data_IF_958282109550
#
_entry.id   IF_958282109550
#
_cell.length_a   1.000
_cell.length_b   1.000
_cell.length_c   1.000
_cell.angle_alpha   90.00
_cell.angle_beta   90.00
_cell.angle_gamma   90.00
#
_symmetry.space_group_name_H-M   'P 1'
#
loop_
_entity.id
_entity.type
_entity.pdbx_description
1 polymer ?
#
# COMPACT_ATOMS: atom_id res chain seq x y z
N UNK A 1 28.85 30.15 -8.33
CA UNK A 1 27.70 30.84 -8.04
C UNK A 1 27.01 30.44 -7.98
N UNK A 2 26.62 30.12 -6.84
CA UNK A 2 25.01 29.77 -6.11
C UNK A 2 23.89 30.53 -7.22
N UNK A 3 23.52 28.94 -7.89
CA UNK A 3 22.06 29.95 -8.87
C UNK A 3 21.39 30.26 -7.97
N UNK A 4 20.40 31.94 -7.50
CA UNK A 4 19.49 32.65 -6.95
C UNK A 4 18.67 31.70 -7.15
N UNK A 5 17.87 31.03 -5.87
CA UNK A 5 16.81 30.53 -5.56
C UNK A 5 15.93 30.49 -6.64
N UNK A 6 15.39 31.85 -6.50
CA UNK A 6 14.24 32.21 -7.88
C UNK A 6 14.67 31.55 -9.12
N UNK A 7 15.49 31.75 -9.63
CA UNK A 7 16.27 31.25 -11.01
C UNK A 7 15.83 29.79 -11.09
N UNK A 8 16.51 29.06 -10.24
CA UNK A 8 16.21 27.44 -10.41
C UNK A 8 15.07 26.61 -10.48
N UNK A 9 13.95 27.14 -9.63
CA UNK A 9 12.38 26.83 -9.88
C UNK A 9 11.99 27.45 -11.09
N UNK A 10 11.98 28.87 -11.20
CA UNK A 10 11.85 29.15 -12.89
C UNK A 10 12.24 28.65 -14.15
N UNK A 11 13.72 28.48 -14.10
CA UNK A 11 14.11 27.53 -15.20
C UNK A 11 13.41 25.90 -15.10
N UNK A 12 13.26 25.02 -14.11
CA UNK A 12 12.93 24.04 -13.07
C UNK A 12 11.56 24.27 -14.73
N UNK A 13 10.30 25.06 -14.15
CA UNK A 13 9.23 25.11 -14.82
C UNK A 13 9.09 25.46 -16.45
N UNK A 14 9.96 26.13 -17.05
CA UNK A 14 10.00 26.50 -17.87
C UNK A 14 10.46 25.41 -19.17
N UNK A 15 9.33 25.10 -19.88
CA UNK A 15 9.42 23.91 -20.88
C UNK A 15 10.21 23.66 -22.01
N UNK A 16 11.11 25.21 -22.13
CA UNK A 16 11.62 25.65 -23.17
C UNK A 16 12.87 25.77 -22.95
N UNK A 17 13.22 26.38 -21.74
CA UNK A 17 15.22 25.97 -21.46
C UNK A 17 14.55 24.55 -21.25
N UNK A 18 14.45 23.50 -20.17
CA UNK A 18 14.40 22.02 -20.36
C UNK A 18 14.60 21.41 -21.68
N UNK A 19 13.85 21.88 -22.84
CA UNK A 19 14.30 21.30 -24.02
C UNK A 19 15.27 21.54 -25.00
N UNK A 20 15.93 23.37 -24.63
CA UNK A 20 17.21 23.14 -25.16
C UNK A 20 18.47 22.85 -24.30
N UNK A 21 17.96 22.65 -23.10
CA UNK A 21 19.13 21.87 -22.42
C UNK A 21 19.24 20.74 -22.17
N UNK A 22 18.33 19.78 -23.42
CA UNK A 22 18.78 18.40 -23.89
C UNK A 22 19.73 18.24 -25.09
N UNK A 23 19.79 19.49 -25.91
CA UNK A 23 20.59 19.51 -27.08
C UNK A 23 22.02 20.25 -26.96
N UNK A 24 21.93 21.07 -25.81
CA UNK A 24 23.01 21.91 -25.47
C UNK A 24 23.70 21.27 -24.66
N UNK A 25 23.33 20.39 -23.49
CA UNK A 25 24.09 20.01 -22.50
C UNK A 25 24.19 20.59 -21.42
N UNK A 26 25.15 21.00 -20.50
CA UNK A 26 25.23 21.46 -18.81
C UNK A 26 27.09 21.73 -18.91
N UNK A 27 27.19 22.93 -19.72
CA UNK A 27 28.87 22.64 -19.62
C UNK A 27 28.97 24.02 -18.89
N UNK A 28 28.67 23.92 -17.59
CA UNK A 28 30.13 24.77 -16.26
C UNK A 28 31.17 24.57 -16.82
N UNK A 29 31.96 25.64 -16.86
CA UNK A 29 33.21 26.03 -17.32
C UNK A 29 33.77 25.90 -15.61
N UNK A 30 33.11 26.15 -14.39
CA UNK A 30 33.56 25.59 -13.28
C UNK A 30 33.18 24.46 -12.39
N UNK A 31 34.46 23.97 -12.29
CA UNK A 31 34.39 22.57 -11.16
C UNK A 31 33.87 23.99 -9.41
N UNK A 32 32.81 23.19 -9.16
CA UNK A 32 33.02 23.87 -7.85
C UNK A 32 33.96 23.01 -7.03
N UNK A 33 33.70 24.13 -5.64
CA UNK A 33 34.74 23.38 -4.38
C UNK A 33 34.53 21.60 -4.56
N UNK A 34 35.39 21.09 -3.25
CA UNK A 34 34.84 19.79 -2.91
C UNK A 34 33.40 19.98 -2.61
N UNK A 35 32.43 19.01 -2.72
CA UNK A 35 31.20 19.02 -2.43
C UNK A 35 30.91 18.62 -0.68
N UNK A 36 31.84 18.02 -0.08
CA UNK A 36 31.67 17.72 1.25
C UNK A 36 30.39 17.61 1.89
N UNK A 37 29.28 17.56 0.93
CA UNK A 37 27.93 18.12 0.88
C UNK A 37 27.36 18.25 2.94
N UNK A 38 28.36 19.81 2.76
CA UNK A 38 28.10 20.49 4.05
C UNK A 38 26.75 20.84 4.29
N UNK A 39 26.50 20.14 6.03
CA UNK A 39 24.83 20.39 5.89
C UNK A 39 23.89 19.02 5.75
N UNK A 40 24.45 18.46 5.26
CA UNK A 40 23.62 16.98 5.20
C UNK A 40 23.17 16.82 6.74
N UNK A 41 22.04 16.20 6.78
CA UNK A 41 21.68 15.40 8.24
C UNK A 41 22.74 14.19 8.48
N UNK A 42 23.30 14.61 10.10
CA UNK A 42 24.51 13.44 10.40
C UNK A 42 23.84 13.05 11.99
N UNK A 43 22.78 13.66 12.43
CA UNK A 43 22.32 13.54 13.34
C UNK A 43 21.23 11.87 13.70
N UNK A 44 21.27 11.40 15.12
CA UNK A 44 20.61 10.44 15.05
C UNK A 44 19.07 9.63 14.56
N UNK A 45 19.47 8.32 13.67
CA UNK A 45 18.09 8.04 12.92
C UNK A 45 17.54 6.71 13.35
N UNK A 46 16.40 6.15 12.95
CA UNK A 46 15.88 5.03 13.48
C UNK A 46 14.91 4.67 13.89
N UNK A 47 14.33 3.57 14.34
CA UNK A 47 13.07 3.32 15.31
C UNK A 47 13.21 4.70 16.54
N UNK A 48 11.57 5.12 16.13
CA UNK A 48 11.49 5.90 17.31
C UNK A 48 11.54 5.95 18.56
N UNK A 49 11.30 6.63 19.61
CA UNK A 49 11.06 6.33 21.23
C UNK A 49 9.80 5.51 21.52
N UNK A 50 8.74 6.22 20.71
CA UNK A 50 7.49 5.42 20.88
C UNK A 50 7.13 4.03 20.04
N UNK A 51 7.93 3.34 19.26
CA UNK A 51 7.92 1.82 18.86
C UNK A 51 9.14 1.36 19.68
N UNK A 52 10.04 1.68 20.28
CA UNK A 52 11.14 1.49 21.14
C UNK A 52 10.36 0.83 22.62
N UNK A 53 9.39 1.77 22.85
CA UNK A 53 8.52 1.22 24.24
C UNK A 53 8.06 -0.26 23.95
N UNK A 54 7.91 -0.50 22.77
CA UNK A 54 7.00 -1.85 22.63
C UNK A 54 7.71 -2.86 21.50
N UNK A 55 8.95 -2.77 21.21
CA UNK A 55 9.63 -3.49 20.45
C UNK A 55 9.86 -4.90 21.19
N UNK A 56 9.79 -5.41 22.54
CA UNK A 56 10.03 -6.31 22.82
C UNK A 56 8.75 -7.25 22.65
N UNK A 57 7.83 -6.78 22.67
CA UNK A 57 6.68 -7.61 22.33
C UNK A 57 6.06 -7.78 20.96
N UNK A 58 6.04 -8.95 20.32
CA UNK A 58 5.90 -8.77 19.16
C UNK A 58 4.18 -8.48 18.68
N UNK A 59 3.58 -8.11 19.56
CA UNK A 59 2.25 -8.20 19.31
C UNK A 59 1.76 -7.09 19.64
N UNK A 60 1.98 -6.22 20.71
CA UNK A 60 2.74 -5.10 20.59
C UNK A 60 3.06 -4.07 19.86
N UNK A 61 4.16 -4.58 19.10
CA UNK A 61 4.81 -4.16 17.89
C UNK A 61 3.68 -3.83 16.62
N UNK A 62 3.04 -5.05 16.10
CA UNK A 62 2.00 -5.55 15.22
C UNK A 62 0.92 -4.51 15.54
N UNK A 63 0.19 -4.10 16.69
CA UNK A 63 -0.42 -2.99 17.15
C UNK A 63 0.10 -1.62 17.72
N UNK A 64 1.01 -1.23 16.74
CA UNK A 64 1.58 0.15 16.79
C UNK A 64 1.36 0.15 15.73
N UNK A 65 1.48 -0.63 14.55
CA UNK A 65 1.53 -0.38 13.30
C UNK A 65 0.00 -0.52 12.50
N UNK A 66 -0.84 -1.56 13.16
CA UNK A 66 -1.91 -1.91 13.03
C UNK A 66 -2.77 -1.49 13.80
N UNK A 67 -3.47 -0.83 14.28
CA UNK A 67 -4.03 -0.26 15.97
C UNK A 67 -5.19 -0.96 15.99
N UNK A 68 -5.76 -1.65 17.40
CA UNK A 68 -7.18 -1.90 17.45
C UNK A 68 -8.45 -1.40 16.64
N UNK A 69 -8.33 0.08 16.73
CA UNK A 69 -9.10 0.70 16.21
C UNK A 69 -9.72 0.35 14.34
N UNK A 70 -8.40 -0.18 13.64
CA UNK A 70 -8.20 -0.74 12.35
C UNK A 70 -8.83 -1.81 12.39
N UNK A 71 -8.80 -3.01 12.93
CA UNK A 71 -9.11 -4.07 12.96
C UNK A 71 -10.92 -4.58 13.26
N UNK A 72 -11.41 -3.56 14.36
CA UNK A 72 -13.03 -3.34 14.63
C UNK A 72 -13.36 -2.46 13.31
N UNK A 73 -12.97 -1.32 12.86
CA UNK A 73 -13.35 -1.15 11.89
C UNK A 73 -13.82 -1.99 10.03
N UNK A 74 -12.55 -2.65 10.37
CA UNK A 74 -12.46 -4.05 9.53
C UNK A 74 -13.52 -5.21 9.64
N UNK A 75 -13.86 -5.01 10.76
CA UNK A 75 -15.37 -5.83 11.20
C UNK A 75 -16.51 -5.73 10.79
N UNK A 76 -17.01 -4.09 11.30
CA UNK A 76 -17.70 -3.91 10.53
C UNK A 76 -17.97 -3.88 9.35
N UNK A 77 -16.83 -3.13 8.83
CA UNK A 77 -17.29 -3.03 6.92
C UNK A 77 -17.18 -4.60 6.35
N UNK A 78 -16.58 -5.35 6.88
CA UNK A 78 -16.93 -6.85 6.28
C UNK A 78 -18.05 -7.19 6.58
N UNK A 79 -19.04 -7.37 7.59
CA UNK A 79 -20.24 -7.66 8.14
C UNK A 79 -21.28 -6.71 7.47
N UNK A 80 -20.91 -5.29 6.98
CA UNK A 80 -21.67 -3.96 6.12
C UNK A 80 -21.49 -5.17 4.96
N UNK A 81 -20.35 -5.35 4.08
CA UNK A 81 -20.38 -5.96 3.01
C UNK A 81 -20.96 -6.98 3.14
N UNK A 82 -20.88 -8.11 4.08
CA UNK A 82 -21.85 -9.26 4.10
C UNK A 82 -23.23 -8.87 3.80
N UNK A 83 -23.98 -8.22 4.39
CA UNK A 83 -25.07 -7.95 5.01
C UNK A 83 -26.04 -7.04 2.99
N UNK A 84 -24.47 -6.30 2.44
CA UNK A 84 -25.25 -5.98 1.12
C UNK A 84 -25.03 -6.62 -0.11
N UNK A 85 -24.12 -7.79 -0.01
CA UNK A 85 -23.91 -8.30 -0.85
C UNK A 85 -25.19 -9.69 -0.70
N UNK A 86 -25.88 -9.88 0.36
CA UNK A 86 -27.07 -10.62 0.42
C UNK A 86 -27.81 -11.13 -0.92
N UNK A 87 -28.55 -9.91 -1.08
CA UNK A 87 -29.30 -9.45 -2.37
C UNK A 87 -29.15 -10.28 -3.53
N UNK A 88 -27.63 -10.39 -3.86
CA UNK A 88 -27.13 -10.76 -4.83
C UNK A 88 -26.68 -12.30 -4.87
N UNK A 89 -26.57 -12.37 -3.68
CA UNK A 89 -25.84 -13.41 -3.54
C UNK A 89 -26.98 -14.93 -3.33
N UNK A 90 -28.21 -14.51 -3.01
CA UNK A 90 -29.63 -14.90 -2.88
C UNK A 90 -30.13 -15.34 -4.40
N UNK A 91 -29.91 -14.39 -5.14
CA UNK A 91 -30.17 -14.44 -6.86
C UNK A 91 -28.87 -15.54 -7.26
N UNK A 92 -27.98 -15.67 -6.99
CA UNK A 92 -27.11 -16.53 -7.95
C UNK A 92 -27.07 -17.59 -7.03
N UNK A 93 -27.17 -17.87 -5.85
CA UNK A 93 -27.33 -19.44 -5.75
C UNK A 93 -28.66 -19.72 -6.07
N UNK A 94 -30.13 -19.61 -6.42
CA UNK A 94 -31.22 -19.60 -6.91
C UNK A 94 -30.51 -20.23 -7.87
N UNK A 95 -29.93 -19.24 -8.99
CA UNK A 95 -29.25 -19.77 -10.18
C UNK A 95 -28.73 -20.84 -10.29
N UNK A 96 -28.06 -21.52 -9.44
CA UNK A 96 -26.75 -22.37 -9.56
C UNK A 96 -27.74 -23.39 -8.85
N UNK A 97 -28.69 -23.12 -8.17
CA UNK A 97 -29.87 -24.58 -7.55
C UNK A 97 -30.64 -25.36 -8.89
N UNK A 98 -31.02 -24.70 -9.38
CA UNK A 98 -31.84 -24.64 -11.32
C UNK A 98 -30.94 -25.05 -12.25
N UNK A 99 -29.50 -24.82 -12.41
CA UNK A 99 -28.80 -25.52 -13.23
C UNK A 99 -28.28 -26.96 -12.91
N UNK A 100 -28.14 -27.15 -11.31
CA UNK A 100 -27.85 -28.65 -10.54
C UNK A 100 -28.59 -29.70 -10.92
N UNK A 101 -30.03 -29.17 -11.34
CA UNK A 101 -31.24 -29.88 -11.21
C UNK A 101 -31.90 -30.02 -9.94
N UNK A 102 -31.17 -29.79 -8.50
CA UNK A 102 -31.90 -29.69 -7.62
C UNK A 102 -33.03 -28.56 -7.17
N UNK A 103 -33.92 -29.34 -6.03
CA UNK A 103 -35.20 -28.82 -5.31
C UNK A 103 -34.69 -27.06 -5.31
N UNK A 104 -35.49 -26.33 -5.20
CA UNK A 104 -35.68 -25.04 -5.43
C UNK A 104 -35.87 -24.43 -4.03
N UNK A 105 -35.41 -24.05 -3.24
CA UNK A 105 -35.17 -23.41 -1.97
C UNK A 105 -35.75 -21.90 -2.32
N UNK A 106 -37.09 -21.46 -1.44
CA UNK A 106 -37.35 -20.49 -2.06
C UNK A 106 -36.45 -18.95 -1.44
N UNK A 107 -36.36 -18.39 -1.82
CA UNK A 107 -35.48 -17.07 -2.03
C UNK A 107 -35.48 -16.23 -0.34
N UNK A 108 -36.75 -16.48 0.15
CA UNK A 108 -36.50 -15.86 1.64
C UNK A 108 -35.87 -16.79 2.58
N UNK A 109 -36.13 -18.19 2.37
CA UNK A 109 -35.36 -18.99 2.98
C UNK A 109 -33.49 -18.78 2.84
N UNK A 110 -33.26 -18.87 1.57
CA UNK A 110 -31.91 -18.61 1.21
C UNK A 110 -31.38 -17.40 2.22
N UNK A 111 -32.56 -16.65 1.92
CA UNK A 111 -31.52 -14.80 2.73
C UNK A 111 -32.26 -14.90 4.15
N UNK A 112 -32.74 -15.69 4.59
CA UNK A 112 -33.18 -15.67 6.22
C UNK A 112 -31.88 -16.42 6.41
N UNK A 113 -31.42 -17.65 5.89
CA UNK A 113 -30.30 -17.97 6.17
C UNK A 113 -28.99 -17.50 5.95
N UNK A 114 -28.57 -16.60 4.84
CA UNK A 114 -27.56 -15.75 4.87
C UNK A 114 -27.37 -14.43 5.68
N UNK A 115 -28.14 -14.39 6.19
CA UNK A 115 -28.84 -13.04 7.55
C UNK A 115 -28.67 -13.73 8.80
N UNK A 116 -28.88 -15.14 9.42
CA UNK A 116 -28.48 -15.91 10.31
C UNK A 116 -26.92 -15.76 10.57
N UNK A 117 -26.36 -15.67 9.73
CA UNK A 117 -24.60 -15.96 9.98
C UNK A 117 -24.32 -15.34 10.61
N UNK A 118 -23.23 -15.80 11.50
CA UNK A 118 -22.85 -14.64 12.63
C UNK A 118 -22.09 -13.85 12.37
N UNK A 119 -21.86 -12.31 12.94
CA UNK A 119 -21.20 -11.45 12.35
C UNK A 119 -19.83 -11.87 12.42
N UNK A 120 -19.08 -10.88 11.97
CA UNK A 120 -17.79 -11.08 11.94
C UNK A 120 -16.90 -10.39 13.41
N UNK A 121 -16.08 -10.58 13.91
CA UNK A 121 -15.76 -10.49 15.48
C UNK A 121 -13.94 -9.63 14.94
N UNK A 122 -13.93 -8.72 15.30
CA UNK A 122 -12.37 -8.20 15.14
C UNK A 122 -11.23 -9.28 15.42
N UNK A 123 -11.41 -9.76 16.54
CA UNK A 123 -10.11 -11.05 16.71
C UNK A 123 -10.49 -11.90 15.49
N UNK A 124 -11.42 -12.28 14.99
CA UNK A 124 -11.06 -12.99 13.98
C UNK A 124 -11.24 -12.85 12.25
N UNK A 125 -11.14 -11.05 12.47
CA UNK A 125 -10.14 -10.67 11.45
C UNK A 125 -8.55 -10.43 11.79
N UNK A 126 -8.09 -10.39 13.01
CA UNK A 126 -7.12 -11.02 13.44
C UNK A 126 -6.29 -12.19 13.49
N UNK A 127 -7.17 -13.42 13.61
CA UNK A 127 -6.70 -14.44 13.79
C UNK A 127 -6.42 -15.39 11.91
N UNK A 128 -7.64 -14.98 11.30
CA UNK A 128 -7.48 -14.74 9.56
C UNK A 128 -5.96 -14.17 9.28
N UNK A 129 -5.41 -12.92 9.42
CA UNK A 129 -4.68 -12.47 9.24
C UNK A 129 -3.19 -13.06 9.69
N UNK A 130 -3.25 -13.94 11.14
CA UNK A 130 -2.17 -14.52 11.95
C UNK A 130 -2.14 -15.97 10.85
N UNK A 131 -3.46 -16.70 10.41
CA UNK A 131 -3.41 -17.81 9.49
C UNK A 131 -2.32 -17.39 8.01
N UNK A 132 -2.44 -16.58 7.77
CA UNK A 132 -2.02 -16.27 6.51
C UNK A 132 -0.73 -15.46 6.41
N UNK A 133 -0.55 -15.31 7.70
CA UNK A 133 1.27 -15.23 8.18
C UNK A 133 2.03 -16.25 8.35
N UNK A 134 0.99 -17.68 9.21
CA UNK A 134 1.41 -18.92 9.25
C UNK A 134 1.67 -19.50 8.08
N UNK A 135 0.30 -19.75 7.00
CA UNK A 135 1.00 -19.98 5.78
C UNK A 135 2.19 -19.54 4.75
N UNK A 136 2.49 -18.15 5.41
CA UNK A 136 3.66 -17.61 4.56
C UNK A 136 4.76 -18.31 4.93
N UNK A 137 5.07 -18.23 6.08
CA UNK A 137 5.93 -19.07 6.91
C UNK A 137 6.28 -20.52 6.26
N UNK A 138 5.37 -20.42 5.95
CA UNK A 138 5.06 -22.68 5.87
C UNK A 138 3.98 -22.74 4.83
N UNK A 139 4.58 -22.53 3.76
CA UNK A 139 3.56 -22.83 2.37
C UNK A 139 3.50 -24.13 2.37
N UNK A 140 2.17 -24.40 2.26
CA UNK A 140 1.74 -25.82 1.49
C UNK A 140 1.29 -25.76 -0.28
N UNK A 141 2.20 -26.42 -0.66
CA UNK A 141 1.91 -26.58 -2.05
C UNK A 141 0.53 -26.72 -2.87
N UNK A 142 -0.26 -27.35 -1.81
CA UNK A 142 -1.81 -27.60 -2.41
C UNK A 142 -2.75 -26.52 -2.14
N UNK A 143 -2.09 -25.24 -1.44
CA UNK A 143 -3.20 -24.19 -1.45
C UNK A 143 -3.88 -24.12 -0.07
N UNK A 144 -4.49 -23.01 0.65
CA UNK A 144 -4.63 -22.60 1.89
C UNK A 144 -5.30 -23.46 2.52
N UNK A 145 -6.83 -24.15 1.29
CA UNK A 145 -7.17 -25.37 2.33
C UNK A 145 -5.92 -26.39 3.21
N UNK A 146 -5.25 -26.63 2.29
CA UNK A 146 -4.59 -27.86 2.70
C UNK A 146 -4.12 -27.64 4.08
N UNK A 147 -4.05 -26.51 4.68
CA UNK A 147 -3.81 -26.08 6.55
C UNK A 147 -4.71 -27.21 7.19
N UNK A 148 -5.98 -27.02 6.60
CA UNK A 148 -7.05 -28.10 7.51
C UNK A 148 -7.04 -29.63 7.20
N UNK A 149 -6.33 -29.81 6.79
CA UNK A 149 -6.13 -31.27 6.52
C UNK A 149 -5.54 -31.78 7.21
N UNK A 150 -6.05 -33.02 8.34
CA UNK A 150 -5.57 -33.96 9.11
C UNK A 150 -4.90 -35.28 8.30
N UNK A 151 -4.76 -34.90 7.52
CA UNK A 151 -3.88 -36.43 6.28
C UNK A 151 -2.47 -36.00 6.92
N UNK A 152 -1.65 -36.71 7.87
CA UNK A 152 -0.21 -37.20 7.87
C UNK A 152 0.25 -37.44 6.46
N UNK A 153 1.22 -36.75 5.59
CA UNK A 153 2.33 -36.79 4.78
C UNK A 153 3.56 -36.69 5.14
N UNK A 154 3.68 -38.07 4.93
CA UNK A 154 5.30 -38.83 5.63
C UNK A 154 5.84 -38.13 6.89
N UNK A 155 7.00 -37.45 7.32
CA UNK A 155 7.23 -36.89 8.71
C UNK A 155 6.21 -35.83 9.14
N UNK A 156 5.60 -34.93 8.30
CA UNK A 156 5.01 -33.41 8.47
C UNK A 156 3.76 -33.97 10.39
N UNK A 157 4.08 -33.31 10.97
CA UNK A 157 2.72 -33.19 11.90
C UNK A 157 1.73 -32.90 11.02
N UNK A 158 -0.13 -33.02 11.87
CA UNK A 158 -0.86 -33.14 11.12
C UNK A 158 -0.95 -30.89 11.60
N UNK A 159 -2.10 -30.35 10.25
CA UNK A 159 -1.81 -29.43 10.24
C UNK A 159 -3.03 -28.54 11.26
N UNK A 160 -2.71 -27.35 11.90
CA UNK A 160 -3.10 -26.93 12.79
C UNK A 160 -4.47 -26.32 13.13
N UNK A 161 -4.35 -25.70 11.69
CA UNK A 161 -5.24 -24.37 11.38
C UNK A 161 -6.47 -24.56 12.08
N UNK A 162 -6.89 -26.03 12.14
CA UNK A 162 -8.40 -25.84 12.70
C UNK A 162 -8.59 -25.67 14.06
N UNK A 163 -7.42 -25.81 15.11
CA UNK A 163 -7.01 -25.54 16.48
C UNK A 163 -7.43 -23.90 16.58
N UNK A 164 -7.15 -23.00 15.36
CA UNK A 164 -7.46 -21.54 15.91
C UNK A 164 -8.83 -20.94 14.74
N UNK A 165 -9.12 -21.82 13.91
CA UNK A 165 -10.28 -21.51 13.12
C UNK A 165 -10.72 -22.41 12.36
N UNK A 166 -12.32 -22.70 12.45
CA UNK A 166 -12.67 -23.97 11.38
C UNK A 166 -12.61 -23.19 10.16
N UNK A 167 -12.34 -24.06 9.18
CA UNK A 167 -12.09 -24.18 7.66
C UNK A 167 -13.37 -23.35 6.74
N UNK A 168 -14.46 -23.54 7.16
CA UNK A 168 -16.12 -23.18 6.46
C UNK A 168 -15.92 -21.17 7.41
N UNK A 169 -15.01 -20.63 8.69
CA UNK A 169 -15.39 -19.79 8.79
C UNK A 169 -14.42 -18.73 8.26
N UNK A 170 -13.41 -19.26 8.34
CA UNK A 170 -11.87 -18.76 7.70
C UNK A 170 -12.62 -18.32 6.36
N UNK A 171 -13.01 -19.65 5.29
CA UNK A 171 -13.13 -18.82 3.84
C UNK A 171 -14.78 -18.11 4.34
N UNK A 172 -15.47 -18.07 5.14
CA UNK A 172 -16.70 -17.15 5.10
C UNK A 172 -16.02 -15.75 5.40
N UNK A 173 -15.11 -15.39 6.16
CA UNK A 173 -14.39 -13.95 6.90
C UNK A 173 -13.14 -13.07 5.51
N UNK A 174 -12.83 -14.43 4.62
CA UNK A 174 -12.11 -14.34 3.76
C UNK A 174 -13.12 -13.97 2.26
N UNK A 175 -14.10 -14.49 2.33
CA UNK A 175 -14.86 -13.73 0.95
C UNK A 175 -15.73 -12.40 1.61
N UNK A 176 -15.93 -12.22 2.40
CA UNK A 176 -16.75 -10.88 3.48
C UNK A 176 -15.31 -10.13 3.15
N UNK A 177 -14.59 -9.88 3.80
CA UNK A 177 -13.07 -9.14 4.14
C UNK A 177 -13.26 -7.91 3.19
N UNK A 178 -13.63 -6.95 3.98
CA UNK A 178 -14.09 -5.39 3.34
C UNK A 178 -13.20 -4.28 4.15
N UNK A 179 -12.95 -3.58 4.07
CA UNK A 179 -12.24 -2.32 4.57
C UNK A 179 -12.73 -0.92 4.20
N UNK A 180 -13.66 -0.93 3.40
CA UNK A 180 -14.65 0.22 3.54
C UNK A 180 -15.99 0.01 2.59
N UNK A 181 -16.97 0.99 2.77
CA UNK A 181 -18.11 1.26 2.64
C UNK A 181 -18.23 1.33 0.89
N UNK A 182 -18.39 0.78 0.55
CA UNK A 182 -18.86 0.51 -0.90
C UNK A 182 -20.19 1.14 -1.34
N UNK A 183 -20.65 1.95 -0.85
CA UNK A 183 -21.84 3.00 -0.93
C UNK A 183 -21.36 4.19 -0.70
N UNK A 184 -20.25 4.58 0.01
CA UNK A 184 -20.08 6.14 0.28
C UNK A 184 -19.79 6.41 -1.49
N UNK A 185 -19.76 7.91 -1.40
CA UNK A 185 -19.60 8.35 -2.15
C UNK A 185 -17.99 8.71 -2.57
N UNK A 186 -17.03 8.56 -1.50
CA UNK A 186 -16.04 8.19 -1.87
C UNK A 186 -15.42 7.26 -2.77
N UNK A 187 -16.18 6.15 -2.87
CA UNK A 187 -15.93 4.97 -4.01
C UNK A 187 -16.38 5.41 -5.10
N UNK A 188 -16.75 6.24 -5.29
CA UNK A 188 -16.72 7.46 -7.40
C UNK A 188 -15.83 8.08 -7.14
N UNK A 189 -15.03 8.76 -6.34
CA UNK A 189 -14.25 9.61 -6.09
C UNK A 189 -12.30 9.23 -6.00
N UNK A 190 -11.98 8.21 -5.00
CA UNK A 190 -11.04 7.57 -4.81
C UNK A 190 -10.83 6.04 -5.81
N UNK A 191 -10.19 5.74 -6.26
CA UNK A 191 -9.98 4.59 -7.35
C UNK A 191 -9.41 3.59 -5.96
N UNK A 192 -8.29 3.82 -4.91
CA UNK A 192 -8.07 3.10 -3.98
C UNK A 192 -8.83 3.23 -2.82
N UNK A 193 -10.16 3.58 -2.86
CA UNK A 193 -10.87 3.61 -1.50
C UNK A 193 -10.92 2.39 -0.92
N UNK A 194 -11.18 1.10 -1.35
CA UNK A 194 -11.88 -0.05 -0.96
C UNK A 194 -10.22 -0.40 -0.12
N UNK A 195 -9.03 -0.19 -0.23
CA UNK A 195 -7.90 -0.11 0.62
C UNK A 195 -7.19 1.07 1.57
N UNK A 196 -7.91 2.36 1.07
CA UNK A 196 -7.90 3.24 1.70
C UNK A 196 -7.43 3.68 3.27
N UNK A 197 -8.73 2.92 4.04
CA UNK A 197 -8.22 2.59 5.21
C UNK A 197 -7.04 2.49 6.13
N UNK A 198 -6.70 0.93 5.39
CA UNK A 198 -5.59 0.80 5.62
C UNK A 198 -4.22 1.07 5.17
N UNK A 199 -4.35 1.61 4.02
CA UNK A 199 -3.41 2.70 3.84
C UNK A 199 -2.89 3.60 4.14
N UNK A 200 -3.86 4.61 5.14
CA UNK A 200 -4.39 5.93 5.87
C UNK A 200 -3.76 5.32 7.25
N UNK A 201 -3.85 4.45 7.16
CA UNK A 201 -2.94 3.93 9.04
C UNK A 201 -1.32 3.78 8.77
N UNK A 202 -1.00 2.68 7.86
CA UNK A 202 0.03 2.47 7.85
C UNK A 202 0.91 3.42 7.15
N UNK A 203 0.64 4.41 6.34
CA UNK A 203 1.17 5.98 6.45
C UNK A 203 1.54 6.69 7.63
N UNK A 204 0.53 6.60 8.11
CA UNK A 204 0.71 7.74 9.53
C UNK A 204 1.54 6.67 10.79
N UNK A 205 1.18 5.08 10.55
CA UNK A 205 2.71 4.61 12.16
C UNK A 205 3.62 4.03 11.16
N UNK A 206 3.93 4.16 9.83
CA UNK A 206 5.26 4.41 9.34
C UNK A 206 6.18 5.16 9.68
N UNK A 207 5.83 6.90 9.46
CA UNK A 207 6.15 7.88 9.64
C UNK A 207 6.51 7.82 11.28
N UNK A 208 5.57 7.68 11.87
CA UNK A 208 5.85 7.75 13.25
C UNK A 208 6.68 7.32 14.11
N UNK A 209 6.70 5.83 13.20
CA UNK A 209 7.01 4.81 14.14
C UNK A 209 8.96 4.97 13.54
N UNK A 210 9.41 5.73 12.88
CA UNK A 210 10.67 5.97 12.31
C UNK A 210 11.29 7.50 12.46
N UNK A 211 12.74 7.82 12.51
CA UNK A 211 13.08 8.71 12.83
C UNK A 211 13.81 9.23 11.15
N UNK A 212 12.84 10.21 10.37
CA UNK A 212 13.45 9.95 9.00
C UNK A 212 14.99 10.02 8.86
N UNK A 213 15.82 9.12 7.96
CA UNK A 213 16.62 8.88 7.90
C UNK A 213 17.69 10.12 6.61
N UNK A 214 19.25 10.23 7.00
CA UNK A 214 20.23 11.39 6.26
C UNK A 214 19.48 10.54 4.89
N UNK A 215 19.56 9.84 4.22
CA UNK A 215 19.59 8.92 2.99
C UNK A 215 18.48 8.01 2.58
N UNK A 216 17.45 8.94 1.81
CA UNK A 216 16.01 8.12 1.49
C UNK A 216 16.13 7.64 0.21
N UNK A 217 16.26 6.21 -0.04
CA UNK A 217 15.83 5.80 -0.98
C UNK A 217 14.58 5.72 -1.57
N UNK A 218 13.81 6.42 -2.82
CA UNK A 218 12.81 6.27 -3.09
C UNK A 218 12.62 5.29 -4.66
N UNK A 219 11.72 4.54 -4.70
CA UNK A 219 11.87 3.86 -5.68
C UNK A 219 10.19 3.42 -5.63
N UNK A 220 9.71 2.11 -6.48
CA UNK A 220 8.50 1.37 -7.42
C UNK A 220 8.47 0.07 -6.30
N UNK A 221 7.66 -0.38 -5.70
CA UNK A 221 7.08 -1.70 -5.61
C UNK A 221 5.95 -2.23 -6.29
N UNK A 222 5.74 -3.34 -6.76
CA UNK A 222 4.72 -4.09 -7.35
C UNK A 222 3.81 -5.09 -6.59
N UNK A 223 2.52 -4.73 -6.13
CA UNK A 223 1.86 -5.47 -5.56
C UNK A 223 1.42 -6.34 -6.33
N UNK A 224 1.52 -7.82 -6.15
CA UNK A 224 0.62 -8.73 -7.36
C UNK A 224 -0.47 -9.07 -6.92
N UNK A 225 -1.45 -8.74 -8.13
CA UNK A 225 -2.80 -8.68 -8.06
C UNK A 225 -3.21 -9.87 -9.39
N UNK A 226 -3.22 -10.57 -9.71
CA UNK A 226 -4.16 -11.75 -10.60
C UNK A 226 -5.62 -11.10 -11.14
N UNK A 227 -6.52 -10.92 -10.22
CA UNK A 227 -8.05 -10.08 -10.27
C UNK A 227 -7.73 -8.94 -11.70
N UNK A 228 -8.56 -9.64 -12.51
CA UNK A 228 -9.10 -8.55 -13.52
C UNK A 228 -10.05 -7.42 -13.50
N UNK A 229 -10.73 -8.13 -12.46
CA UNK A 229 -11.72 -6.06 -11.40
C UNK A 229 -11.03 -5.51 -10.63
N UNK A 230 -9.22 -5.98 -10.36
CA UNK A 230 -8.57 -4.91 -9.98
C UNK A 230 -8.57 -3.77 -10.96
N UNK A 231 -8.82 -1.83 -10.46
CA UNK A 231 -8.90 -1.18 -11.61
C UNK A 231 -7.21 -0.69 -11.48
N UNK A 232 -6.53 -1.00 -10.82
CA UNK A 232 -5.11 0.22 -10.52
C UNK A 232 -4.24 -1.02 -11.61
N UNK A 233 -4.45 -1.98 -11.82
CA UNK A 233 -3.49 -3.10 -12.40
C UNK A 233 -2.51 -2.45 -14.19
N UNK A 234 -1.59 -2.72 -13.75
CA UNK A 234 -0.29 -1.96 -14.59
C UNK A 234 0.38 -3.11 -15.26
N UNK A 235 0.85 -3.19 -16.20
CA UNK A 235 1.70 -3.76 -17.32
C UNK A 235 3.40 -2.91 -16.96
N UNK A 236 4.13 -3.90 -16.69
CA UNK A 236 5.20 -3.84 -16.55
C UNK A 236 6.42 -4.65 -17.30
N UNK A 237 7.05 -4.54 -17.89
CA UNK A 237 7.11 -5.69 -18.85
C UNK A 237 8.88 -6.28 -18.26
N UNK A 238 9.45 -5.15 -17.17
CA UNK A 238 10.68 -5.58 -16.53
C UNK A 238 10.41 -6.48 -15.30
N UNK A 239 9.26 -6.23 -14.80
CA UNK A 239 9.08 -7.18 -13.76
C UNK A 239 8.42 -8.47 -13.40
N UNK A 240 8.92 -9.44 -12.83
CA UNK A 240 8.41 -10.74 -12.52
C UNK A 240 6.97 -11.08 -12.86
N UNK A 241 6.25 -10.54 -12.25
CA UNK A 241 4.85 -10.46 -12.64
C UNK A 241 4.19 -9.33 -13.75
N UNK A 242 4.76 -9.75 -14.42
CA UNK A 242 4.41 -8.67 -15.64
C UNK A 242 3.06 -7.88 -15.67
N UNK A 243 2.24 -8.86 -15.26
CA UNK A 243 0.41 -8.09 -15.78
C UNK A 243 -0.51 -8.07 -14.28
N UNK A 244 -0.49 -7.19 -13.81
CA UNK A 244 -1.39 -7.11 -12.81
C UNK A 244 -1.10 -6.45 -11.25
N UNK A 245 0.38 -6.56 -11.38
CA UNK A 245 0.26 -5.81 -10.06
C UNK A 245 -0.34 -4.21 -9.93
N UNK A 246 -0.37 -3.92 -8.75
CA UNK A 246 -0.72 -2.30 -8.40
C UNK A 246 0.85 -1.77 -7.76
N UNK A 247 1.10 -0.81 -8.86
CA UNK A 247 2.28 0.12 -8.60
C UNK A 247 1.92 0.99 -7.47
N UNK A 248 3.32 0.71 -6.64
CA UNK A 248 3.49 1.87 -4.97
C UNK A 248 4.72 2.15 -4.98
N UNK A 249 4.31 3.90 -4.58
CA UNK A 249 5.70 4.42 -4.52
C UNK A 249 6.22 3.81 -3.42
N UNK A 250 7.61 3.92 -2.86
CA UNK A 250 7.99 3.53 -1.44
C UNK A 250 9.04 4.49 -1.31
N UNK A 251 9.12 5.23 -0.45
CA UNK A 251 10.19 5.91 0.22
C UNK A 251 10.82 5.15 1.75
N UNK A 252 11.93 4.90 1.52
CA UNK A 252 12.76 3.57 2.54
C UNK A 252 14.10 4.46 2.51
N UNK A 253 14.08 4.26 4.57
CA UNK A 253 15.93 4.06 4.37
C UNK A 253 16.72 3.55 3.71
N UNK A 254 17.90 4.12 3.18
CA UNK A 254 18.90 3.26 2.57
C UNK A 254 19.77 2.73 2.95
N UNK A 255 19.90 2.68 4.51
CA UNK A 255 20.46 1.29 5.25
C UNK A 255 20.34 0.34 5.84
N UNK A 256 18.52 1.00 6.11
CA UNK A 256 17.61 0.11 7.43
C UNK A 256 16.87 -0.79 6.69
N UNK A 257 16.28 -0.60 5.01
CA UNK A 257 15.39 -0.81 4.14
C UNK A 257 14.41 -0.37 5.11
N UNK A 258 14.24 0.35 6.09
CA UNK A 258 12.83 0.85 6.55
C UNK A 258 12.03 1.53 5.77
N UNK A 259 10.21 0.96 5.78
CA UNK A 259 9.68 1.76 4.77
C UNK A 259 9.10 2.88 5.48
N UNK A 260 9.39 4.05 5.28
CA UNK A 260 8.56 5.50 5.74
C UNK A 260 7.64 5.61 5.13
N UNK A 261 7.43 5.77 4.07
CA UNK A 261 5.89 6.38 3.56
C UNK A 261 5.56 5.06 2.38
N UNK A 262 4.66 4.89 1.45
CA UNK A 262 4.11 4.18 0.37
C UNK A 262 2.82 5.32 0.04
N UNK A 263 2.77 5.06 -1.08
CA UNK A 263 1.94 5.87 -2.07
C UNK A 263 1.41 4.66 -3.18
N UNK A 264 -0.20 4.52 -3.18
CA UNK A 264 -0.27 3.79 -4.38
C UNK A 264 -0.86 4.73 -5.87
N UNK A 265 -0.01 3.93 -6.46
CA UNK A 265 -0.02 5.12 -7.59
C UNK A 265 -1.80 4.48 -8.67
N UNK A 266 -2.35 5.09 -8.35
CA UNK A 266 -3.94 5.46 -9.05
C UNK A 266 -4.42 5.13 -10.54
N UNK A 267 -3.28 5.48 -11.41
CA UNK A 267 -3.06 5.40 -13.05
C UNK A 267 -3.79 7.04 -13.35
N UNK A 268 -3.55 6.93 -14.47
CA UNK A 268 -4.49 8.34 -15.22
C UNK A 268 -5.32 8.96 -15.95
N UNK A 269 -6.31 7.29 -15.68
CA UNK A 269 -7.62 7.40 -16.41
C UNK A 269 -8.46 8.57 -15.75
N UNK A 270 -9.67 9.38 -16.74
CA UNK A 270 -10.03 10.31 -16.68
C UNK A 270 -11.93 10.41 -15.89
N UNK A 271 -12.06 9.06 -15.74
CA UNK A 271 -13.01 9.05 -15.22
C UNK A 271 -13.82 8.54 -13.89
N UNK A 272 -12.99 9.07 -13.18
CA UNK A 272 -13.20 9.14 -11.65
C UNK A 272 -12.45 10.67 -11.14
N UNK A 273 -13.69 11.39 -10.74
CA UNK A 273 -13.64 12.92 -10.08
C UNK A 273 -12.62 12.43 -8.95
N UNK A 274 -11.37 11.78 -9.31
CA UNK A 274 -10.15 11.58 -7.99
C UNK A 274 -9.47 13.59 -8.22
N UNK A 275 -9.47 14.00 -7.13
CA UNK A 275 -8.71 15.39 -6.96
C UNK A 275 -7.30 14.48 -7.11
N UNK A 276 -7.35 14.01 -8.46
CA UNK A 276 -5.43 13.81 -9.34
C UNK A 276 -4.70 15.32 -8.42
N UNK A 277 -3.85 15.46 -7.88
CA UNK A 277 -2.70 16.37 -8.18
C UNK A 277 -2.45 16.48 -9.25
N UNK A 278 -2.43 18.10 -9.80
CA UNK A 278 -2.36 18.38 -11.15
C UNK A 278 -1.52 17.80 -12.15
N UNK A 279 0.05 17.67 -10.98
CA UNK A 279 1.11 17.03 -12.10
C UNK A 279 1.32 15.03 -11.47
N UNK A 280 0.42 14.83 -11.37
CA UNK A 280 0.55 13.36 -11.22
C UNK A 280 1.03 12.30 -12.41
N UNK A 281 1.33 13.29 -13.56
CA UNK A 281 1.75 12.60 -14.57
C UNK A 281 3.13 12.73 -15.33
N UNK A 282 3.99 13.34 -14.55
CA UNK A 282 5.50 13.59 -14.12
C UNK A 282 6.28 12.94 -13.30
N UNK A 283 7.34 11.70 -13.41
CA UNK A 283 8.03 10.96 -12.60
C UNK A 283 8.34 11.84 -11.52
N UNK A 284 8.86 12.97 -11.62
CA UNK A 284 9.50 13.66 -10.38
C UNK A 284 7.98 14.50 -9.69
N UNK A 285 6.72 15.13 -9.90
CA UNK A 285 5.98 15.06 -8.98
C UNK A 285 6.02 14.04 -7.94
N UNK A 286 5.93 12.73 -8.27
CA UNK A 286 5.84 11.72 -7.20
C UNK A 286 6.86 11.61 -6.26
N UNK A 287 8.13 12.01 -6.52
CA UNK A 287 9.07 12.11 -5.60
C UNK A 287 9.13 13.08 -4.59
N UNK A 288 8.84 13.96 -5.40
CA UNK A 288 8.09 15.76 -4.89
C UNK A 288 7.15 15.39 -3.60
N UNK A 289 6.14 15.12 -3.97
CA UNK A 289 5.23 14.70 -3.13
C UNK A 289 5.67 14.11 -1.71
N UNK A 290 6.23 13.18 -2.21
CA UNK A 290 6.79 11.85 -0.89
C UNK A 290 7.96 13.02 -0.25
N UNK A 291 8.68 13.36 -0.56
CA UNK A 291 9.76 13.99 -0.25
C UNK A 291 8.95 15.40 0.71
N UNK A 292 7.85 16.13 0.20
CA UNK A 292 6.99 17.19 1.21
C UNK A 292 6.10 16.24 2.22
N UNK A 293 5.91 15.01 1.69
CA UNK A 293 5.34 14.20 3.24
C UNK A 293 6.16 13.91 4.34
N UNK A 294 6.76 13.34 3.95
CA UNK A 294 8.34 12.84 4.73
C UNK A 294 9.14 14.40 5.84
N UNK A 295 9.85 15.09 4.53
CA UNK A 295 10.41 16.33 5.09
C UNK A 295 9.52 17.44 4.96
N UNK A 296 8.71 18.18 5.66
CA UNK A 296 8.52 19.51 5.72
C UNK A 296 9.49 20.40 5.40
N UNK A 297 8.90 21.64 4.50
CA UNK A 297 9.83 22.93 4.61
C UNK A 297 10.10 22.86 5.23
N UNK A 298 11.56 23.51 5.62
CA UNK A 298 12.06 24.48 6.80
C UNK A 298 13.17 24.98 6.31
N UNK A 299 13.39 26.50 6.87
CA UNK A 299 14.94 26.81 6.58
C UNK A 299 15.87 26.65 7.39
N UNK A 300 15.80 26.15 8.71
CA UNK A 300 16.96 25.46 9.69
C UNK A 300 17.00 24.17 9.34
N UNK A 301 16.01 23.40 8.86
CA UNK A 301 16.21 21.77 8.54
C UNK A 301 17.55 21.25 7.87
N UNK A 302 18.32 20.43 8.19
CA UNK A 302 19.24 19.75 7.78
C UNK A 302 18.93 19.13 6.21
N UNK A 303 20.00 19.15 5.49
CA UNK A 303 19.40 18.73 3.82
C UNK A 303 19.92 16.93 4.10
N UNK A 304 18.72 16.29 3.16
CA UNK A 304 18.75 15.08 3.26
C UNK A 304 19.26 14.57 1.79
N UNK A 305 19.81 13.47 1.33
CA UNK A 305 20.16 13.04 0.10
C UNK A 305 18.64 12.23 0.11
N UNK A 306 18.34 11.67 -1.67
CA UNK A 306 17.20 11.58 -1.79
C UNK A 306 18.22 10.47 -3.35
N UNK A 307 17.94 9.24 -2.99
CA UNK A 307 18.37 8.20 -4.20
C UNK A 307 17.58 7.47 -4.60
N UNK A 308 17.59 8.11 -5.90
CA UNK A 308 16.68 7.55 -7.10
C UNK A 308 16.69 6.60 -8.22
N UNK A 309 16.53 6.00 -8.65
CA UNK A 309 16.98 5.58 -10.08
C UNK A 309 16.22 6.17 -11.21
N UNK A 310 17.42 5.58 -12.38
CA UNK A 310 16.87 6.74 -13.81
C UNK A 310 16.01 6.66 -14.12
N UNK A 311 14.88 5.96 -13.91
CA UNK A 311 13.64 6.58 -14.41
C UNK A 311 12.86 8.26 -13.33
N UNK A 312 13.31 8.20 -12.46
CA UNK A 312 13.44 9.29 -11.73
C UNK A 312 14.28 10.70 -11.99
N UNK A 313 15.72 10.35 -11.68
CA UNK A 313 16.44 11.46 -11.66
C UNK A 313 16.68 11.95 -13.08
N UNK A 314 15.83 13.36 -12.93
CA UNK A 314 16.26 14.58 -14.08
C UNK A 314 16.81 15.45 -13.18
N UNK A 315 16.81 16.74 -14.23
CA UNK A 315 17.51 17.99 -13.51
C UNK A 315 16.26 18.96 -13.11
N UNK A 316 15.13 18.85 -13.90
CA UNK A 316 14.10 19.72 -13.16
C UNK A 316 13.70 18.93 -12.07
N UNK A 317 13.95 17.51 -11.81
CA UNK A 317 13.93 17.41 -10.35
C UNK A 317 14.58 18.07 -9.30
N UNK A 318 15.76 17.85 -9.53
CA UNK A 318 17.44 18.31 -8.62
C UNK A 318 16.69 19.59 -8.29
N UNK A 319 16.85 20.73 -9.55
CA UNK A 319 16.18 22.10 -8.58
C UNK A 319 15.22 21.89 -8.16
N UNK A 320 13.94 21.43 -8.61
CA UNK A 320 13.01 21.18 -7.84
C UNK A 320 12.94 20.72 -6.01
N UNK A 321 14.07 20.17 -6.16
CA UNK A 321 14.20 19.50 -4.69
C UNK A 321 15.12 20.45 -3.58
N UNK A 322 16.38 21.13 -4.51
CA UNK A 322 16.82 22.37 -4.30
C UNK A 322 16.80 23.59 -3.69
N UNK A 323 15.21 23.77 -4.09
CA UNK A 323 14.36 25.01 -4.07
C UNK A 323 13.29 24.64 -2.71
N UNK A 324 13.41 23.54 -2.46
CA UNK A 324 12.59 23.23 -0.55
C UNK A 324 12.66 23.57 0.43
#
# INVERSE_FOLDING_TARGET
MPLPDSVCLTAARNKKTMSMMKTHGWESNQFGPDPSYAGLYDGPFGPSNSVMSVADDPLALLFYFLPPKLWRQIAVESNRYHRQSIPSRVRSMRSQQRRNGGEDEELEDIRSRLASVVDIEPWEVLRVVALLIARMLMPIRKGIAAHWSTKQVGALPTNRFDLFMGKNRFFHIMGYLHFSNNKSPQASIDRAWKIRPVVDVLQRTFGRGYQTPPIISFDEATLPSCSRFNPMRQFNKDKPHKWGGVKVFVAACAKTAYCLRIEVYCGAKTHLRTPVPKDNNTREAAVIRNMLALCSPSPSSPWRLVVTDRFYTSVRLTLELLHR
#
